data_IF_090346513367
#
_entry.id   IF_090346513367
#
_cell.length_a   1.000
_cell.length_b   1.000
_cell.length_c   1.000
_cell.angle_alpha   90.00
_cell.angle_beta   90.00
_cell.angle_gamma   90.00
#
_symmetry.space_group_name_H-M   'P 1'
#
loop_
_entity.id
_entity.type
_entity.pdbx_description
1 polymer ?
#
# COMPACT_ATOMS: atom_id res chain seq x y z
N UNK A 1 -12.55 2.68 13.32
CA UNK A 1 -11.96 1.49 12.07
C UNK A 1 -11.72 3.14 10.97
N UNK A 2 -10.41 2.84 10.74
CA UNK A 2 -10.14 4.08 9.69
C UNK A 2 -10.69 3.47 8.44
N UNK A 3 -10.78 4.83 7.33
CA UNK A 3 -11.15 4.22 5.86
C UNK A 3 -10.06 4.26 5.43
N UNK A 4 -8.76 3.50 5.03
CA UNK A 4 -7.75 3.25 4.62
C UNK A 4 -7.75 2.10 3.46
N UNK A 5 -7.51 3.06 2.35
CA UNK A 5 -7.10 1.76 1.05
C UNK A 5 -5.62 1.29 0.81
N UNK A 6 -4.82 0.82 1.16
CA UNK A 6 -3.30 0.64 1.03
C UNK A 6 -2.91 0.33 -0.42
N UNK A 7 -2.31 0.86 -0.98
CA UNK A 7 -1.69 0.15 -2.14
C UNK A 7 -0.21 0.48 -2.27
N UNK A 8 0.57 -0.87 -2.52
CA UNK A 8 2.03 -0.25 -2.29
C UNK A 8 2.86 -0.60 -3.86
N UNK A 9 3.59 0.26 -3.68
CA UNK A 9 4.47 -0.33 -5.29
C UNK A 9 6.11 0.60 -4.54
N UNK A 10 6.71 -0.31 -4.58
CA UNK A 10 8.16 -0.20 -3.40
C UNK A 10 9.27 0.78 -3.99
N UNK A 11 9.20 0.49 -5.47
CA UNK A 11 10.11 1.16 -6.32
C UNK A 11 9.28 3.15 -6.77
N UNK A 12 8.31 3.78 -5.84
CA UNK A 12 7.57 4.90 -5.71
C UNK A 12 6.57 5.25 -6.63
N UNK A 13 5.59 5.57 -6.34
CA UNK A 13 4.59 5.84 -7.12
C UNK A 13 4.57 6.91 -8.48
N UNK A 14 5.86 7.57 -8.67
CA UNK A 14 6.26 8.42 -9.75
C UNK A 14 6.64 7.43 -10.73
N UNK A 15 7.24 6.41 -10.44
CA UNK A 15 8.10 5.27 -11.43
C UNK A 15 7.36 4.31 -11.77
N UNK A 16 5.57 4.21 -11.18
CA UNK A 16 4.84 2.96 -11.36
C UNK A 16 4.78 3.09 -12.55
N UNK A 17 4.06 1.71 -13.07
CA UNK A 17 3.25 1.04 -14.84
C UNK A 17 1.92 2.56 -15.04
N UNK A 18 1.64 2.47 -15.66
CA UNK A 18 0.49 3.61 -15.94
C UNK A 18 -1.14 2.77 -15.19
N UNK A 19 -1.13 1.54 -15.51
CA UNK A 19 -2.57 0.68 -15.02
C UNK A 19 -2.11 1.02 -13.57
N UNK A 20 -0.49 0.58 -12.86
CA UNK A 20 -0.81 1.24 -11.06
C UNK A 20 -1.12 2.30 -11.01
N UNK A 21 -1.09 2.98 -11.50
CA UNK A 21 -1.94 4.66 -10.99
C UNK A 21 -3.02 4.72 -11.10
N UNK A 22 -3.47 4.22 -12.67
CA UNK A 22 -5.37 3.84 -13.01
C UNK A 22 -6.13 3.18 -11.84
N UNK A 23 -5.54 2.22 -10.94
CA UNK A 23 -5.71 1.31 -10.21
C UNK A 23 -6.24 1.99 -9.19
N UNK A 24 -5.14 3.16 -8.25
CA UNK A 24 -5.08 4.04 -7.37
C UNK A 24 -5.95 4.74 -7.56
N UNK A 25 -6.12 5.73 -9.03
CA UNK A 25 -7.06 6.53 -9.72
C UNK A 25 -8.95 6.20 -9.23
N UNK A 26 -8.98 4.69 -9.92
CA UNK A 26 -10.31 4.13 -9.30
C UNK A 26 -10.10 3.84 -7.95
N UNK A 27 -9.86 3.71 -7.41
CA UNK A 27 -9.72 3.11 -5.61
C UNK A 27 -10.63 5.19 -5.52
N UNK A 28 -10.15 5.94 -5.57
CA UNK A 28 -10.12 7.36 -5.45
C UNK A 28 -11.37 8.15 -5.63
N UNK A 29 -11.37 7.16 -7.02
CA UNK A 29 -12.61 7.85 -7.62
C UNK A 29 -14.04 7.67 -7.07
N UNK A 30 -13.96 5.80 -7.23
CA UNK A 30 -14.89 5.30 -6.10
C UNK A 30 -15.84 5.29 -4.93
N UNK A 31 -14.42 5.68 -4.21
CA UNK A 31 -14.42 5.65 -3.09
C UNK A 31 -14.07 6.77 -2.19
N UNK A 32 -15.14 8.07 -2.47
CA UNK A 32 -14.70 9.01 -2.04
C UNK A 32 -14.64 9.56 -0.54
N UNK A 33 -15.57 8.75 0.23
CA UNK A 33 -15.21 9.34 1.46
C UNK A 33 -14.16 7.98 2.25
N UNK A 34 -13.00 7.67 1.78
CA UNK A 34 -12.32 6.88 1.74
C UNK A 34 -10.58 7.46 1.46
N UNK A 35 -9.65 7.14 2.45
CA UNK A 35 -8.45 7.84 2.04
C UNK A 35 -7.41 6.47 1.12
N UNK A 36 -7.49 6.79 0.20
CA UNK A 36 -6.10 6.15 -0.98
C UNK A 36 -4.69 6.27 -0.48
N UNK A 37 -3.70 5.31 0.19
CA UNK A 37 -2.40 5.56 0.60
C UNK A 37 -2.04 4.81 -0.37
N UNK A 38 -0.75 5.74 -0.68
CA UNK A 38 -0.19 5.05 -1.30
C UNK A 38 1.28 5.12 -1.38
N UNK A 39 1.96 3.84 -0.97
CA UNK A 39 3.34 3.36 -0.13
C UNK A 39 3.97 2.63 -0.92
N UNK A 40 5.19 3.59 -0.94
CA UNK A 40 6.26 3.31 -1.51
C UNK A 40 7.69 2.95 -0.23
N UNK A 41 9.07 2.71 -0.56
CA UNK A 41 9.98 2.67 0.67
C UNK A 41 10.25 4.03 1.13
N UNK A 42 9.65 5.37 0.57
CA UNK A 42 9.97 6.40 1.18
C UNK A 42 8.64 6.86 2.45
N UNK A 43 7.85 5.81 2.12
CA UNK A 43 6.34 6.44 3.26
C UNK A 43 6.37 5.11 3.73
N UNK A 44 7.21 4.14 4.03
CA UNK A 44 6.53 2.71 4.71
C UNK A 44 6.75 3.49 6.34
N UNK A 45 8.03 3.87 6.50
CA UNK A 45 8.38 4.48 7.64
C UNK A 45 7.16 4.53 8.23
N UNK A 46 6.93 5.73 7.58
CA UNK A 46 5.50 6.95 8.19
C UNK A 46 4.29 6.22 9.27
N UNK A 47 3.92 4.67 8.78
CA UNK A 47 2.87 3.93 9.19
C UNK A 47 3.64 3.13 10.09
N UNK A 48 4.59 2.37 9.50
CA UNK A 48 4.84 1.07 10.17
C UNK A 48 6.24 1.41 10.60
N UNK A 49 6.94 2.06 11.46
CA UNK A 49 8.50 2.41 11.67
C UNK A 49 9.05 1.43 12.47
N UNK A 50 8.18 0.24 12.87
CA UNK A 50 9.15 -0.55 13.89
C UNK A 50 8.51 -1.63 12.87
N UNK A 51 8.57 -1.46 11.94
CA UNK A 51 8.65 -3.39 11.11
C UNK A 51 9.67 -3.45 10.46
N UNK A 52 10.53 -4.60 10.96
CA UNK A 52 11.89 -4.60 9.69
C UNK A 52 11.19 -5.73 9.15
N UNK A 53 11.69 -5.44 7.90
CA UNK A 53 11.45 -6.49 6.79
C UNK A 53 12.52 -6.90 6.64
N UNK A 54 12.48 -8.30 6.09
CA UNK A 54 13.87 -8.88 6.10
C UNK A 54 14.60 -8.87 4.28
N UNK A 55 15.46 -8.89 4.75
CA UNK A 55 16.49 -8.55 3.40
C UNK A 55 16.32 -8.95 2.25
N UNK A 56 16.49 -10.31 2.46
CA UNK A 56 16.80 -11.49 1.95
C UNK A 56 15.50 -11.72 1.34
N UNK A 57 14.18 -11.17 2.00
CA UNK A 57 13.26 -11.91 1.41
C UNK A 57 12.33 -11.13 0.12
N UNK A 58 11.71 -11.44 -0.94
CA UNK A 58 11.62 -11.02 -2.17
C UNK A 58 10.55 -10.11 -2.00
N UNK A 59 9.84 -9.19 -2.76
CA UNK A 59 8.59 -8.16 -2.20
C UNK A 59 7.39 -8.53 -2.07
N UNK A 60 6.68 -9.74 -3.08
CA UNK A 60 5.74 -10.55 -2.35
C UNK A 60 5.37 -10.90 -0.91
N UNK A 61 6.38 -11.68 -0.48
CA UNK A 61 6.80 -11.83 0.80
C UNK A 61 6.91 -10.86 2.03
N UNK A 62 7.56 -9.35 1.35
CA UNK A 62 7.75 -7.93 2.06
C UNK A 62 6.14 -7.40 2.01
N UNK A 63 5.24 -7.60 1.11
CA UNK A 63 4.35 -7.32 1.00
C UNK A 63 2.97 -7.59 1.66
N UNK A 64 3.49 -9.46 1.96
CA UNK A 64 2.23 -10.04 2.85
C UNK A 64 2.92 -9.75 4.19
N UNK A 65 3.91 -9.04 4.90
CA UNK A 65 4.28 -8.69 6.09
C UNK A 65 4.06 -7.11 6.20
N UNK A 66 3.89 -6.16 4.98
CA UNK A 66 3.44 -5.06 5.47
C UNK A 66 1.88 -5.01 5.53
N UNK A 67 1.25 -5.94 4.48
CA UNK A 67 -0.43 -5.87 4.43
C UNK A 67 -0.73 -6.28 6.40
N UNK A 68 -0.16 -7.21 6.63
CA UNK A 68 -0.72 -8.14 8.15
C UNK A 68 -0.39 -6.67 9.39
N UNK A 69 0.92 -6.24 9.29
CA UNK A 69 1.01 -4.85 9.86
C UNK A 69 0.34 -3.67 9.96
N UNK A 70 -0.05 -2.86 8.60
CA UNK A 70 -0.94 -2.13 8.26
C UNK A 70 -2.34 -2.69 8.94
N UNK A 71 -3.13 -3.35 8.11
CA UNK A 71 -4.35 -4.16 9.06
C UNK A 71 -4.53 -4.38 10.37
N UNK A 72 -3.66 -4.71 11.47
CA UNK A 72 -3.33 -4.83 12.09
C UNK A 72 -3.75 -3.97 13.30
N UNK A 73 -2.56 -2.67 12.58
CA UNK A 73 -2.39 -1.46 13.16
C UNK A 73 -3.54 -0.21 12.96
N UNK A 74 -3.69 -0.06 12.09
CA UNK A 74 -4.73 0.93 10.94
C UNK A 74 -5.94 0.78 10.53
N UNK A 75 -6.32 -0.75 10.54
CA UNK A 75 -7.43 -1.42 10.06
C UNK A 75 -7.64 -0.80 8.16
N UNK A 76 -9.10 -0.97 7.92
CA UNK A 76 -8.99 -0.53 6.92
C UNK A 76 -8.80 -1.62 5.72
N UNK A 77 -8.48 -1.00 4.24
CA UNK A 77 -8.53 -2.95 3.58
C UNK A 77 -6.78 -2.29 2.47
N UNK A 78 -6.58 -3.86 2.17
CA UNK A 78 -5.23 -3.96 1.29
C UNK A 78 -5.89 -3.96 0.31
N UNK A 79 -5.02 -3.39 -1.03
CA UNK A 79 -5.46 -3.80 -2.29
C UNK A 79 -4.05 -4.05 -3.11
N UNK A 80 -4.06 -4.80 -4.23
CA UNK A 80 -3.23 -4.83 -4.96
C UNK A 80 -2.75 -3.86 -5.93
N UNK A 81 -2.08 -3.38 -6.11
CA UNK A 81 -1.63 -2.35 -7.13
C UNK A 81 -1.88 -2.38 -8.32
N UNK A 82 -1.97 -3.54 -9.15
CA UNK A 82 -2.48 -4.41 -9.90
C UNK A 82 -3.77 -4.50 -10.44
N UNK A 83 -4.56 -4.39 -9.66
CA UNK A 83 -5.89 -5.28 -9.70
C UNK A 83 -6.92 -4.05 -10.06
N UNK A 84 -7.91 -3.99 -11.03
CA UNK A 84 -8.51 -2.66 -11.56
C UNK A 84 -10.40 -3.02 -10.88
#
# INVERSE_FOLDING_TARGET
MEKNVWLLWFSGWHTAPWLCKQVALSWRAYNPTWRVVLLDNTTLSTYVPDLVLPLEAGAQAKSDLLRLALLARHGGVWADATML
#
